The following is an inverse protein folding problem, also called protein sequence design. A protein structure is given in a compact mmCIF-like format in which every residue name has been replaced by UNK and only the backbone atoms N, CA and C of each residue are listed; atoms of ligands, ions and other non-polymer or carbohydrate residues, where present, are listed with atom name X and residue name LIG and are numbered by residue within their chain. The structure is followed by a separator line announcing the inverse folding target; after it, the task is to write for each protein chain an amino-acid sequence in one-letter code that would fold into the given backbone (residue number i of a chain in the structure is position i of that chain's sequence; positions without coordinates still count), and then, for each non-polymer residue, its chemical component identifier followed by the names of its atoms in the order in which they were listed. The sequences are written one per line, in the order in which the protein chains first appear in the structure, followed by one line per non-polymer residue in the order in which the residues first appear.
data_IF_055695681199
#
_entry.id   IF_055695681199
#
_cell.length_a   1.000
_cell.length_b   1.000
_cell.length_c   1.000
_cell.angle_alpha   90.00
_cell.angle_beta   90.00
_cell.angle_gamma   90.00
#
_symmetry.space_group_name_H-M   'P 1'
#
loop_
_entity.id
_entity.type
_entity.pdbx_description
1 polymer ?
#
# COMPACT_ATOMS: atom_id res chain seq x y z
N UNK A 1 -5.27 -10.25 15.24
CA UNK A 1 -6.36 -9.77 14.61
C UNK A 1 -6.99 -10.36 13.44
N UNK A 2 -8.24 -10.95 13.10
CA UNK A 2 -8.77 -11.24 12.32
C UNK A 2 -8.26 -10.45 10.50
N UNK A 3 -8.56 -10.95 9.62
CA UNK A 3 -8.36 -10.68 8.64
C UNK A 3 -9.19 -9.18 8.12
N UNK A 4 -10.65 -9.62 8.22
CA UNK A 4 -11.62 -8.91 8.78
C UNK A 4 -11.54 -7.59 9.70
N UNK A 5 -11.45 -8.30 10.52
CA UNK A 5 -10.97 -6.59 11.70
C UNK A 5 -9.77 -5.75 11.21
N UNK A 6 -8.67 -5.92 10.47
CA UNK A 6 -7.84 -5.56 9.57
C UNK A 6 -8.43 -4.69 8.61
N UNK A 7 -9.31 -5.14 8.05
CA UNK A 7 -10.26 -4.34 6.70
C UNK A 7 -10.77 -3.33 7.08
N UNK A 8 -11.88 -3.68 7.93
CA UNK A 8 -12.80 -2.68 8.82
C UNK A 8 -12.23 -1.48 9.31
N UNK A 9 -11.06 -1.72 10.23
CA UNK A 9 -10.19 -0.64 10.90
C UNK A 9 -9.31 -0.27 9.73
N UNK A 10 -8.93 -0.33 8.87
CA UNK A 10 -8.64 0.55 7.48
C UNK A 10 -9.56 0.73 7.20
N UNK A 11 -10.33 -0.06 6.80
CA UNK A 11 -11.55 1.17 6.25
C UNK A 11 -12.32 2.49 6.78
N UNK A 12 -12.23 2.12 8.07
CA UNK A 12 -12.55 3.27 8.90
C UNK A 12 -11.92 4.53 9.05
N UNK A 13 -10.83 4.21 8.84
CA UNK A 13 -9.54 5.52 8.54
C UNK A 13 -9.57 5.88 7.15
N UNK A 14 -10.52 5.68 6.32
CA UNK A 14 -10.63 6.22 5.12
C UNK A 14 -11.14 7.51 5.03
N UNK A 15 -12.27 8.46 6.07
CA UNK A 15 -12.36 9.86 5.60
C UNK A 15 -11.45 10.71 6.15
N UNK A 16 -10.24 10.26 7.03
CA UNK A 16 -9.28 10.90 7.25
C UNK A 16 -7.71 11.25 6.21
N UNK A 17 -8.27 10.83 4.72
CA UNK A 17 -7.76 10.72 3.94
C UNK A 17 -8.01 11.16 2.60
N UNK A 18 -9.85 10.76 2.62
CA UNK A 18 -10.15 11.35 1.18
C UNK A 18 -10.58 12.37 0.35
N UNK A 19 -10.54 13.58 2.00
CA UNK A 19 -10.56 14.80 1.64
C UNK A 19 -9.57 15.63 1.73
N UNK A 20 -8.29 14.87 2.50
CA UNK A 20 -7.19 15.65 3.20
C UNK A 20 -6.68 16.36 1.46
N UNK A 21 -5.98 17.66 1.85
CA UNK A 21 -5.30 18.32 0.92
C UNK A 21 -4.16 18.04 -0.13
N UNK A 22 -4.39 18.14 -1.03
CA UNK A 22 -2.41 17.67 -1.47
C UNK A 22 -1.31 17.82 -0.70
N UNK A 23 -1.51 19.17 0.01
CA UNK A 23 -0.27 19.18 1.00
C UNK A 23 -0.33 18.66 2.29
N UNK A 24 -1.15 18.13 2.90
CA UNK A 24 -1.53 17.12 3.74
C UNK A 24 -0.94 15.69 3.10
N UNK A 25 -1.30 15.45 2.00
CA UNK A 25 -1.26 14.32 1.44
C UNK A 25 0.89 13.91 1.40
N UNK A 26 0.74 14.89 0.78
CA UNK A 26 2.09 15.33 0.31
C UNK A 26 3.13 15.34 1.16
N UNK A 27 3.00 15.76 2.71
CA UNK A 27 3.39 15.73 4.34
C UNK A 27 3.57 14.51 4.57
N UNK A 28 2.42 13.51 4.55
CA UNK A 28 2.48 12.29 4.66
C UNK A 28 3.29 11.66 4.16
N UNK A 29 3.27 12.14 2.67
CA UNK A 29 4.55 10.67 1.90
C UNK A 29 5.53 11.40 2.01
N UNK A 30 6.31 12.20 2.33
CA UNK A 30 7.46 12.90 2.61
C UNK A 30 7.92 12.03 3.96
N UNK A 31 7.15 12.03 4.80
CA UNK A 31 7.09 11.66 6.36
C UNK A 31 7.12 10.58 6.33
N UNK A 32 6.88 9.53 5.09
CA UNK A 32 7.02 8.00 5.00
C UNK A 32 8.24 7.71 4.79
N UNK A 33 8.36 8.33 3.49
CA UNK A 33 9.77 8.11 2.95
C UNK A 33 10.76 8.35 3.85
N UNK A 34 11.02 9.88 4.65
CA UNK A 34 12.09 9.53 5.63
C UNK A 34 12.26 8.53 6.89
N UNK A 35 11.01 8.29 7.32
CA UNK A 35 10.59 7.43 8.27
C UNK A 35 11.18 5.98 7.58
N UNK A 36 11.21 5.49 6.57
CA UNK A 36 12.14 4.52 6.13
C UNK A 36 13.33 4.27 5.70
N UNK A 37 13.88 5.61 5.65
CA UNK A 37 15.53 5.61 5.68
C UNK A 37 15.79 5.80 7.28
N UNK A 38 14.95 6.09 8.22
CA UNK A 38 15.48 6.05 9.36
C UNK A 38 15.54 4.74 10.16
N UNK A 39 14.64 3.90 9.10
CA UNK A 39 14.83 2.36 9.80
C UNK A 39 15.30 1.56 8.84
N UNK A 40 15.69 2.17 8.79
CA UNK A 40 16.51 1.02 7.82
C UNK A 40 17.21 -0.39 8.18
N UNK A 41 17.99 0.03 9.48
CA UNK A 41 18.86 -0.67 9.97
C UNK A 41 17.66 -1.67 10.39
N UNK A 42 16.70 -1.34 10.60
CA UNK A 42 15.83 -2.81 11.63
C UNK A 42 14.97 -3.52 10.50
N UNK A 43 14.42 -2.71 9.09
CA UNK A 43 14.10 -3.07 7.48
C UNK A 43 15.00 -4.32 7.53
N UNK A 44 16.51 -4.55 7.54
CA UNK A 44 17.27 -5.40 6.72
C UNK A 44 17.73 -6.24 7.39
N UNK A 45 17.76 -6.00 9.26
CA UNK A 45 17.85 -7.23 10.15
C UNK A 45 16.45 -7.99 9.45
N UNK A 46 15.00 -7.43 9.39
CA UNK A 46 13.93 -8.26 9.43
C UNK A 46 14.38 -9.46 7.90
N UNK A 47 14.67 -8.33 7.03
CA UNK A 47 14.95 -8.45 5.46
C UNK A 47 15.74 -10.39 5.21
N UNK A 48 17.21 -10.12 6.42
CA UNK A 48 18.01 -11.17 6.35
C UNK A 48 17.22 -12.31 6.89
N UNK A 49 16.77 -12.06 8.18
CA UNK A 49 15.87 -12.83 8.64
C UNK A 49 14.94 -13.89 7.52
N UNK A 50 14.27 -13.35 6.70
CA UNK A 50 13.35 -13.62 5.60
C UNK A 50 14.17 -14.34 4.34
N UNK A 51 15.51 -13.71 4.03
CA UNK A 51 16.46 -14.57 3.56
C UNK A 51 17.17 -15.65 3.96
N UNK A 52 17.69 -15.92 4.79
CA UNK A 52 17.38 -17.10 5.34
C UNK A 52 16.72 -18.60 5.66
N UNK A 53 14.87 -17.56 6.00
CA UNK A 53 14.23 -18.76 5.83
C UNK A 53 13.89 -19.13 4.73
N UNK A 54 14.14 -18.50 3.11
CA UNK A 54 14.33 -18.50 1.80
C UNK A 54 14.65 -19.29 1.21
N UNK A 55 15.88 -19.58 1.93
CA UNK A 55 17.18 -20.18 1.07
C UNK A 55 16.61 -21.60 0.94
N UNK A 56 17.15 -22.10 -0.39
CA UNK A 56 17.36 -23.90 -0.63
C UNK A 56 15.27 -23.85 -0.85
N UNK A 57 14.58 -22.93 -0.67
CA UNK A 57 13.08 -22.76 -1.05
C UNK A 57 12.65 -21.87 -2.16
N UNK A 58 13.06 -21.37 -2.49
CA UNK A 58 12.98 -20.54 -3.48
C UNK A 58 13.32 -20.34 -4.51
N UNK A 59 13.38 -19.86 -5.98
CA UNK A 59 14.43 -19.83 -6.60
C UNK A 59 15.08 -18.62 -6.59
N UNK A 60 16.81 -18.68 -7.15
CA UNK A 60 17.76 -17.94 -7.24
C UNK A 60 17.21 -16.13 -7.39
N UNK A 61 16.03 -16.20 -8.50
CA UNK A 61 15.91 -15.32 -8.93
C UNK A 61 14.56 -14.37 -8.08
N UNK A 62 14.20 -15.13 -7.32
CA UNK A 62 12.87 -14.77 -6.03
C UNK A 62 13.92 -14.53 -5.26
N UNK A 63 15.05 -15.14 -4.72
CA UNK A 63 15.93 -14.04 -3.59
C UNK A 63 16.52 -13.25 -4.15
N UNK A 64 17.11 -12.89 -5.01
CA UNK A 64 17.64 -11.55 -5.57
C UNK A 64 16.14 -10.60 -5.27
N UNK A 65 14.77 -11.01 -5.79
CA UNK A 65 13.84 -9.88 -5.41
C UNK A 65 13.08 -9.56 -4.06
N UNK A 66 14.31 -10.85 -3.21
CA UNK A 66 13.17 -10.51 -1.89
C UNK A 66 14.26 -9.87 -1.18
N UNK A 67 15.75 -9.54 -1.38
CA UNK A 67 16.93 -8.98 -1.39
C UNK A 67 16.40 -7.39 -0.71
N UNK A 68 17.07 -6.56 0.39
CA UNK A 68 17.32 -5.74 0.45
C UNK A 68 18.88 -5.75 0.72
N UNK A 69 19.12 -4.32 0.75
CA UNK A 69 20.11 -2.98 1.31
C UNK A 69 19.58 -1.73 0.95
N UNK A 70 20.78 -1.11 1.62
CA UNK A 70 20.34 0.37 1.91
C UNK A 70 20.32 0.97 0.70
N UNK A 71 20.79 0.95 -0.17
CA UNK A 71 20.59 1.56 -1.73
C UNK A 71 19.24 0.99 -2.38
N UNK A 72 18.80 -0.32 -2.03
CA UNK A 72 17.47 -0.06 -2.50
C UNK A 72 16.03 0.05 -1.74
N UNK A 73 16.67 0.31 -0.22
CA UNK A 73 15.82 1.30 0.54
C UNK A 73 15.77 3.01 0.50
N UNK A 74 16.93 3.18 0.05
CA UNK A 74 16.63 4.49 -0.32
C UNK A 74 15.86 4.68 -1.70
N UNK A 75 16.64 4.06 -2.91
CA UNK A 75 15.72 3.90 -3.86
C UNK A 75 14.38 4.00 -3.50
N UNK A 76 13.62 2.91 -2.26
CA UNK A 76 11.78 2.91 -2.20
C UNK A 76 11.24 4.34 -1.93
N UNK A 77 12.39 5.11 -1.00
CA UNK A 77 12.21 6.74 -0.17
C UNK A 77 12.17 7.14 -1.34
N UNK A 78 12.68 7.30 -2.60
CA UNK A 78 13.03 8.24 -3.36
C UNK A 78 11.84 7.75 -4.20
N UNK A 79 11.27 6.54 -4.43
CA UNK A 79 10.01 6.34 -5.01
C UNK A 79 8.87 7.11 -4.59
N UNK A 80 8.87 6.88 -3.46
CA UNK A 80 7.85 7.39 -2.46
C UNK A 80 7.72 9.06 -2.81
N UNK A 81 8.71 9.76 -2.84
CA UNK A 81 9.10 10.89 -3.35
C UNK A 81 8.67 11.68 -4.66
N UNK A 82 8.82 10.58 -5.48
CA UNK A 82 8.83 10.89 -6.67
C UNK A 82 7.36 10.82 -6.72
N UNK A 83 6.56 10.10 -6.14
CA UNK A 83 5.03 10.22 -5.76
C UNK A 83 4.70 11.34 -5.36
N UNK A 84 5.27 12.16 -4.65
CA UNK A 84 4.97 13.44 -3.80
C UNK A 84 4.51 14.05 -5.21
N UNK A 85 5.64 14.60 -6.00
CA UNK A 85 5.64 15.11 -7.49
C UNK A 85 4.40 15.04 -8.11
N UNK A 86 3.94 14.03 -8.04
CA UNK A 86 2.54 13.85 -8.97
C UNK A 86 1.61 14.91 -8.88
N UNK A 87 0.81 14.94 -9.79
CA UNK A 87 -0.41 15.64 -9.89
C UNK A 87 -1.74 15.29 -8.77
N UNK A 88 -2.62 15.93 -7.97
CA UNK A 88 -3.38 15.43 -6.96
C UNK A 88 -4.63 15.74 -8.22
N UNK A 89 -5.35 14.36 -8.35
CA UNK A 89 -6.67 14.11 -9.53
C UNK A 89 -7.84 14.60 -8.18
N UNK A 90 -7.37 14.29 -6.98
CA UNK A 90 -8.75 13.83 -6.39
C UNK A 90 -9.32 15.49 -6.62
N UNK A 91 -10.76 15.35 -6.67
CA UNK A 91 -11.41 16.57 -6.70
C UNK A 91 -11.86 17.06 -8.28
N UNK A 92 -10.92 16.56 -8.77
CA UNK A 92 -10.45 17.18 -10.20
C UNK A 92 -12.05 17.09 -11.17
N UNK A 93 -12.59 18.63 -11.79
CA UNK A 93 -13.88 18.44 -12.73
C UNK A 93 -13.47 17.84 -13.90
N UNK A 94 -13.95 16.86 -14.51
CA UNK A 94 -13.91 16.07 -15.64
C UNK A 94 -14.70 16.89 -16.68
N UNK A 95 -16.25 17.18 -16.32
CA UNK A 95 -17.11 18.10 -17.13
C UNK A 95 -17.93 19.07 -16.06
N UNK A 96 -18.67 19.70 -16.97
CA UNK A 96 -19.71 20.16 -16.08
C UNK A 96 -20.78 20.37 -17.31
N UNK A 97 -22.30 20.28 -16.64
CA UNK A 97 -23.20 20.19 -17.76
C UNK A 97 -24.16 21.09 -16.83
N UNK A 98 -24.52 22.32 -17.74
CA UNK A 98 -25.62 23.30 -17.57
C UNK A 98 -26.68 22.61 -18.06
N UNK A 99 -28.03 22.51 -17.22
CA UNK A 99 -29.34 22.24 -17.53
C UNK A 99 -29.93 23.63 -17.75
N UNK A 100 -30.71 23.48 -18.52
CA UNK A 100 -31.79 24.31 -19.32
C UNK A 100 -32.52 25.04 -17.68
N UNK A 101 -33.01 24.42 -16.80
CA UNK A 101 -33.64 24.69 -15.35
C UNK A 101 -32.64 25.27 -14.35
N UNK A 102 -31.21 26.16 -14.72
CA UNK A 102 -30.18 26.43 -14.13
C UNK A 102 -29.34 25.57 -13.18
N UNK A 103 -29.70 24.42 -12.96
CA UNK A 103 -28.98 23.23 -12.26
C UNK A 103 -27.62 23.08 -13.06
N UNK A 104 -26.35 22.97 -12.36
CA UNK A 104 -25.34 22.48 -12.97
C UNK A 104 -24.52 21.08 -12.36
N UNK A 105 -24.69 20.26 -12.98
CA UNK A 105 -23.98 18.93 -13.11
C UNK A 105 -22.77 18.83 -13.04
N UNK A 106 -21.78 18.42 -11.72
CA UNK A 106 -20.43 18.31 -11.90
C UNK A 106 -19.72 16.89 -12.13
N UNK A 107 -18.95 16.52 -13.32
CA UNK A 107 -18.63 14.98 -12.91
C UNK A 107 -16.92 15.39 -12.34
N UNK A 108 -16.84 14.28 -11.35
CA UNK A 108 -15.95 14.75 -10.29
C UNK A 108 -15.03 13.91 -10.24
N UNK A 109 -14.08 13.42 -10.27
CA UNK A 109 -12.90 12.37 -9.62
C UNK A 109 -12.87 12.23 -8.15
N UNK A 110 -13.04 11.00 -7.46
CA UNK A 110 -13.45 11.20 -6.15
C UNK A 110 -12.54 9.43 -5.85
N UNK A 111 -11.91 9.44 -4.62
CA UNK A 111 -11.42 8.15 -3.96
C UNK A 111 -12.03 7.26 -4.32
N UNK A 112 -11.48 5.91 -4.39
CA UNK A 112 -12.58 4.38 -4.64
C UNK A 112 -12.68 4.22 -3.16
N UNK A 113 -12.12 4.31 -2.36
CA UNK A 113 -12.02 3.97 -0.98
C UNK A 113 -10.85 2.65 -0.11
N UNK A 114 -11.12 1.85 0.33
CA UNK A 114 -9.89 0.92 0.31
C UNK A 114 -9.56 0.06 -0.67
N UNK A 115 -8.54 0.29 -0.98
CA UNK A 115 -7.47 -0.73 -2.12
C UNK A 115 -7.06 -1.39 -1.57
N UNK A 116 -7.14 -2.88 -1.91
CA UNK A 116 -6.27 -4.42 -1.34
C UNK A 116 -5.29 -4.34 -2.35
N UNK A 117 -4.18 -4.85 -1.78
CA UNK A 117 -2.64 -5.34 -2.99
C UNK A 117 -2.45 -6.55 -2.30
N UNK A 118 -2.25 -7.82 -3.13
CA UNK A 118 -1.94 -8.87 -3.06
C UNK A 118 -0.51 -9.10 -4.00
N UNK A 119 0.49 -9.29 -2.97
CA UNK A 119 1.68 -9.21 -4.04
C UNK A 119 2.37 -10.41 -3.55
N UNK A 120 3.80 -11.07 -3.86
CA UNK A 120 4.63 -12.14 -3.44
C UNK A 120 5.73 -11.67 -3.19
N UNK A 121 6.98 -11.87 -3.35
CA UNK A 121 8.47 -11.73 -2.42
C UNK A 121 8.65 -10.48 -3.28
N UNK A 122 8.26 -9.35 -3.03
CA UNK A 122 8.96 -7.94 -3.56
C UNK A 122 8.56 -6.74 -2.15
N UNK A 123 9.51 -6.90 -1.49
CA UNK A 123 9.64 -5.75 -0.77
C UNK A 123 8.95 -4.33 -0.65
N UNK A 124 9.56 -3.82 -2.10
CA UNK A 124 9.22 -2.46 -2.77
C UNK A 124 8.19 -2.21 -3.10
N UNK A 125 7.05 -3.09 -3.48
CA UNK A 125 5.82 -3.22 -3.84
C UNK A 125 5.22 -2.69 -2.52
N UNK A 126 5.49 -3.04 -1.65
CA UNK A 126 4.75 -2.60 -0.40
C UNK A 126 4.85 -0.93 -0.20
N UNK A 127 5.90 -0.34 -0.65
CA UNK A 127 5.82 1.20 -0.25
C UNK A 127 5.48 1.50 -1.46
N UNK A 128 5.73 0.92 -2.60
CA UNK A 128 4.75 1.64 -4.49
C UNK A 128 3.54 1.83 -3.64
N UNK A 129 2.80 0.68 -3.45
CA UNK A 129 1.64 0.35 -3.30
C UNK A 129 0.38 1.17 -2.11
N UNK A 130 1.18 1.78 -1.02
CA UNK A 130 0.90 2.50 -0.06
C UNK A 130 0.70 3.88 -0.50
N UNK A 131 2.32 4.33 -0.96
CA UNK A 131 2.31 5.84 -1.89
C UNK A 131 1.19 6.05 -2.37
N UNK A 132 1.06 5.18 -3.93
CA UNK A 132 0.11 5.36 -4.71
C UNK A 132 -1.27 5.71 -4.24
N UNK A 133 -1.76 4.69 -3.39
CA UNK A 133 -2.94 5.08 -2.96
C UNK A 133 -3.36 5.79 -1.70
N UNK A 134 -2.18 6.12 -1.17
CA UNK A 134 -2.86 7.37 -0.65
C UNK A 134 -2.77 8.65 -1.46
N UNK A 135 -1.80 8.79 -1.89
CA UNK A 135 -1.70 9.70 -3.22
C UNK A 135 -2.97 9.94 -4.01
N UNK A 136 -3.50 9.23 -4.20
CA UNK A 136 -5.01 8.81 -5.03
C UNK A 136 -6.13 9.59 -4.01
N UNK A 137 -5.84 9.21 -2.37
CA UNK A 137 -7.08 9.61 -1.49
C UNK A 137 -7.89 8.38 -0.84
N UNK A 138 -6.82 7.18 -0.97
CA UNK A 138 -7.43 5.80 -0.72
C UNK A 138 -6.72 5.13 0.54
N UNK A 139 -6.84 4.54 1.03
CA UNK A 139 -6.34 3.63 2.17
C UNK A 139 -6.41 1.91 1.78
N UNK A 140 -4.54 1.84 1.86
CA UNK A 140 -3.83 0.79 1.65
C UNK A 140 -4.07 -0.30 2.59
N UNK A 141 -4.76 -1.67 1.98
CA UNK A 141 -4.46 -3.15 2.64
C UNK A 141 -3.05 -3.61 1.79
N UNK A 142 -2.52 -4.10 2.61
CA UNK A 142 -0.98 -5.36 1.76
C UNK A 142 -1.61 -6.60 1.98
N UNK A 143 -1.42 -7.34 1.74
CA UNK A 143 -1.50 -8.71 1.73
C UNK A 143 -0.14 -9.60 0.96
N UNK A 144 1.85 -9.71 2.02
CA UNK A 144 2.40 -9.94 1.16
C UNK A 144 2.29 -11.79 1.36
N UNK A 145 3.39 -12.34 -0.05
CA UNK A 145 3.74 -13.41 0.56
C UNK A 145 4.36 -14.01 1.63
N UNK A 146 4.27 -15.43 2.25
CA UNK A 146 4.85 -15.57 2.99
C UNK A 146 6.62 -15.25 3.76
N UNK A 147 6.91 -15.45 1.93
CA UNK A 147 8.82 -15.01 2.04
C UNK A 147 9.14 -14.07 2.61
N UNK A 148 8.51 -13.06 1.88
CA UNK A 148 8.60 -11.23 2.37
C UNK A 148 7.56 -11.29 3.63
N UNK A 149 7.25 -11.70 4.64
CA UNK A 149 6.15 -10.90 5.54
C UNK A 149 6.78 -10.36 6.85
N UNK A 150 7.92 -10.49 7.23
CA UNK A 150 8.64 -10.35 8.52
C UNK A 150 9.26 -8.58 7.58
N UNK A 151 10.00 -8.59 6.25
CA UNK A 151 10.49 -7.17 5.48
C UNK A 151 9.13 -6.87 5.38
N UNK A 152 7.84 -7.26 4.78
CA UNK A 152 7.04 -6.31 4.60
C UNK A 152 6.55 -5.58 5.98
N UNK A 153 6.43 -6.61 6.98
CA UNK A 153 5.92 -5.97 8.41
C UNK A 153 6.35 -4.50 8.64
N UNK A 154 7.74 -4.78 8.78
CA UNK A 154 9.18 -4.34 8.96
C UNK A 154 8.69 -2.37 8.42
N UNK A 155 8.63 -2.73 6.81
CA UNK A 155 8.28 -1.67 6.04
C UNK A 155 6.68 -0.97 6.25
N UNK A 156 5.98 -1.51 6.76
CA UNK A 156 4.57 -0.93 7.17
C UNK A 156 4.46 -0.30 8.30
N UNK A 157 5.37 -0.88 9.32
CA UNK A 157 5.41 -0.11 10.77
C UNK A 157 6.27 0.94 10.69
N UNK A 158 7.35 1.02 9.55
CA UNK A 158 8.45 2.15 9.08
C UNK A 158 7.32 3.25 8.49
N UNK A 159 6.35 2.66 7.91
CA UNK A 159 5.51 4.03 7.14
C UNK A 159 4.43 4.08 8.09
N UNK A 160 3.90 3.51 8.79
CA UNK A 160 2.78 4.26 10.01
C UNK A 160 3.25 5.35 10.90
N UNK A 161 4.81 4.82 10.80
CA UNK A 161 5.35 5.60 12.00
C UNK A 161 5.60 7.30 11.44
N UNK A 162 5.57 7.17 9.88
CA UNK A 162 6.34 8.57 9.06
C UNK A 162 4.87 9.36 9.15
N UNK A 163 3.41 8.29 8.77
CA UNK A 163 2.29 8.95 8.47
C UNK A 163 2.08 9.92 10.19
N UNK A 164 2.21 8.73 11.25
CA UNK A 164 1.62 9.67 12.60
C UNK A 164 2.33 10.33 12.97
N UNK A 165 4.23 10.68 12.61
CA UNK A 165 4.69 11.75 12.81
C UNK A 165 4.16 12.93 11.81
N UNK A 166 3.64 12.89 10.67
CA UNK A 166 2.72 13.56 10.39
C UNK A 166 1.80 14.35 10.80
N UNK A 167 1.10 13.98 11.36
CA UNK A 167 -0.25 14.01 11.91
C UNK A 167 -1.31 13.11 10.92
N UNK A 168 -0.89 12.31 10.29
CA UNK A 168 -2.13 11.15 10.25
C UNK A 168 -2.70 10.27 10.41
N UNK A 169 -3.73 9.75 10.03
CA UNK A 169 -4.32 8.30 10.91
C UNK A 169 -2.88 7.28 10.19
N UNK A 170 -2.37 6.46 10.89
CA UNK A 170 -1.37 5.60 10.89
C UNK A 170 -2.22 4.50 10.09
N UNK A 171 -3.78 4.05 10.20
CA UNK A 171 -4.32 2.87 10.14
C UNK A 171 -5.19 3.27 8.19
N UNK A 172 -4.80 4.06 8.07
CA UNK A 172 -4.65 4.66 6.45
C UNK A 172 -3.46 3.74 5.86
N UNK A 173 -3.01 2.62 6.48
CA UNK A 173 -2.12 1.57 5.86
C UNK A 173 -1.86 0.59 6.98
N UNK A 174 -2.51 -0.88 6.45
CA UNK A 174 -2.62 -1.81 7.05
C UNK A 174 -1.83 -3.26 6.49
N UNK A 175 -1.27 -4.14 6.95
CA UNK A 175 -0.78 -5.14 6.29
C UNK A 175 -1.53 -6.56 7.16
N UNK A 176 -1.96 -7.58 6.40
CA UNK A 176 -2.75 -8.87 7.09
C UNK A 176 -1.63 -9.66 7.66
N UNK A 177 -2.19 -9.96 8.79
CA UNK A 177 -0.92 -10.92 9.02
C UNK A 177 -0.95 -12.49 9.11
N UNK A 178 -1.93 -12.75 8.54
CA UNK A 178 -2.06 -14.45 7.95
C UNK A 178 -1.80 -14.13 6.45
N UNK A 179 -0.77 -14.74 6.47
CA UNK A 179 -0.41 -14.99 5.08
C UNK A 179 -0.75 -16.40 3.97
N UNK A 180 -2.03 -17.08 4.57
CA UNK A 180 -2.35 -18.46 3.88
C UNK A 180 -3.16 -17.88 2.58
N UNK A 181 -3.52 -18.85 1.65
CA UNK A 181 -4.09 -18.08 0.79
C UNK A 181 -5.69 -18.38 1.02
N UNK A 182 -6.60 -18.56 2.05
CA UNK A 182 -7.37 -18.10 2.77
C UNK A 182 -7.94 -16.97 2.90
N UNK A 183 -6.71 -15.98 3.70
CA UNK A 183 -6.65 -14.53 3.61
C UNK A 183 -7.03 -13.73 2.79
N UNK A 184 -6.17 -14.19 1.04
CA UNK A 184 -6.53 -13.75 -0.01
C UNK A 184 -7.84 -13.61 -0.27
N UNK A 185 -8.29 -15.09 -0.43
CA UNK A 185 -9.70 -15.69 -0.42
C UNK A 185 -10.86 -14.48 0.29
N UNK A 186 -10.44 -14.21 1.32
CA UNK A 186 -11.23 -13.14 2.52
C UNK A 186 -11.65 -11.87 2.14
N UNK A 187 -10.12 -11.56 1.32
CA UNK A 187 -9.90 -10.20 1.13
C UNK A 187 -10.96 -10.07 -0.34
N UNK A 188 -10.60 -10.76 -1.11
CA UNK A 188 -11.65 -10.76 -2.61
C UNK A 188 -12.97 -10.19 -2.10
N UNK A 189 -13.51 -11.55 -1.89
CA UNK A 189 -15.00 -11.68 -1.33
C UNK A 189 -15.22 -10.60 -0.09
N UNK A 190 -14.18 -9.84 0.02
CA UNK A 190 -14.85 -8.65 1.45
C UNK A 190 -15.79 -7.75 0.67
N UNK A 191 -16.97 -8.19 0.08
CA UNK A 191 -17.77 -7.01 -0.83
C UNK A 191 -18.46 -5.99 -0.08
N UNK A 192 -18.87 -4.59 -0.32
CA UNK A 192 -18.64 -3.46 0.56
C UNK A 192 -17.78 -2.91 1.45
N UNK A 193 -16.36 -3.45 1.71
CA UNK A 193 -14.95 -3.13 2.24
C UNK A 193 -14.19 -2.61 1.46
N UNK A 194 -13.81 -3.66 0.52
CA UNK A 194 -12.43 -3.52 -0.56
C UNK A 194 -13.20 -2.86 -1.87
N UNK A 195 -12.91 -1.74 -1.95
CA UNK A 195 -13.48 -0.74 -3.47
C UNK A 195 -12.46 -1.60 -4.83
N UNK A 196 -12.12 -2.02 -4.43
CA UNK A 196 -10.44 -2.62 -5.32
C UNK A 196 -9.74 -3.54 -4.57
N UNK A 197 -9.60 -5.06 -5.55
CA UNK A 197 -8.41 -5.77 -5.77
C UNK A 197 -7.65 -6.11 -6.14
N UNK A 198 -6.04 -5.65 -6.15
CA UNK A 198 -5.18 -6.24 -6.98
C UNK A 198 -4.31 -6.87 -6.92
N UNK A 199 -4.28 -8.16 -7.46
CA UNK A 199 -3.36 -9.31 -7.34
C UNK A 199 -2.36 -9.02 -8.23
N UNK A 200 -1.10 -9.05 -7.95
CA UNK A 200 -0.06 -9.58 -8.77
C UNK A 200 0.79 -11.48 -8.34
N UNK A 201 -0.36 -11.87 -9.14
CA UNK A 201 0.29 -13.16 -8.82
C UNK A 201 1.00 -13.61 -10.47
N UNK A 202 1.38 -14.82 -10.70
CA UNK A 202 2.59 -15.19 -11.28
C UNK A 202 1.64 -15.91 -12.37
N UNK A 203 1.49 -15.44 -13.47
CA UNK A 203 1.38 -16.30 -14.80
C UNK A 203 1.11 -17.79 -14.96
N UNK A 204 2.31 -18.32 -13.92
CA UNK A 204 2.16 -19.99 -14.30
C UNK A 204 1.61 -20.83 -13.47
N UNK A 205 0.55 -20.18 -12.35
CA UNK A 205 -0.22 -21.04 -11.94
C UNK A 205 -1.75 -21.18 -12.25
N UNK A 206 -2.15 -21.03 -13.39
CA UNK A 206 -3.30 -21.07 -14.31
C UNK A 206 -3.35 -22.07 -14.81
N UNK A 207 -2.17 -23.00 -15.13
CA UNK A 207 -2.20 -23.44 -16.24
C UNK A 207 -1.33 -25.43 -15.93
N UNK A 208 -2.86 -25.80 -14.76
CA UNK A 208 -2.91 -27.04 -14.47
C UNK A 208 -4.11 -27.48 -14.37
N UNK A 209 -5.08 -27.79 -15.24
CA UNK A 209 -6.22 -29.00 -15.53
C UNK A 209 -6.84 -28.86 -16.71
#
# INVERSE_FOLDING_TARGET
MTTMDILRRTKAAWPSICNASAEDKNRILSAMADSLQAECDAILRCNAEDMDAARGHISDVMLDRLYLDKDRIDAMADGIRATVALPDHTGRILAQIDHPNGMKIYKKQVPLGLVAIIYESRPNVTSDAAALTIKSGNVCMLRSGKEAFRTAKAIVAALKQGIASAGGDPDIVNIVEDTSHQSATEIMQAKGLVAVSYTHLRAHETSQD
#
